data_IF_384118127375
#
_entry.id   IF_384118127375
#
_cell.length_a   1.000
_cell.length_b   1.000
_cell.length_c   1.000
_cell.angle_alpha   90.00
_cell.angle_beta   90.00
_cell.angle_gamma   90.00
#
_symmetry.space_group_name_H-M   'P 1'
#
loop_
_entity.id
_entity.type
_entity.pdbx_description
1 polymer ?
#
# COMPACT_ATOMS: atom_id res chain seq x y z
N UNK A 1 -2.48 17.42 25.66
CA UNK A 1 -0.97 17.29 25.40
C UNK A 1 -1.34 16.94 23.75
N UNK A 2 -1.93 15.84 22.69
CA UNK A 2 -2.17 15.90 21.70
C UNK A 2 -3.07 16.48 20.84
N UNK A 3 -4.44 16.74 21.36
CA UNK A 3 -5.55 17.68 21.36
C UNK A 3 -4.72 19.12 20.34
N UNK A 4 -4.26 19.30 21.83
CA UNK A 4 -3.78 20.88 21.74
C UNK A 4 -3.00 21.05 20.69
N UNK A 5 -1.22 20.31 20.26
CA UNK A 5 -0.92 20.08 18.56
C UNK A 5 -1.35 19.96 17.84
N UNK A 6 -3.00 18.93 17.57
CA UNK A 6 -3.33 18.52 16.54
C UNK A 6 -4.33 19.48 16.01
N UNK A 7 -4.53 20.09 16.53
CA UNK A 7 -5.53 21.52 16.86
C UNK A 7 -4.66 22.60 16.35
N UNK A 8 -3.30 22.74 16.96
CA UNK A 8 -2.91 23.95 16.29
C UNK A 8 -2.12 23.44 15.24
N UNK A 9 -1.51 22.51 14.82
CA UNK A 9 -0.96 21.66 13.14
C UNK A 9 -2.26 22.40 12.39
N UNK A 10 -3.81 22.23 12.75
CA UNK A 10 -4.95 22.07 11.35
C UNK A 10 -4.82 23.88 11.26
N UNK A 11 -4.59 24.80 12.49
CA UNK A 11 -4.92 25.58 12.39
C UNK A 11 -4.18 26.51 11.63
N UNK A 12 -2.61 26.07 11.95
CA UNK A 12 -1.42 26.74 10.77
C UNK A 12 -1.48 26.71 9.67
N UNK A 13 -1.84 25.32 8.95
CA UNK A 13 -1.92 24.62 7.97
C UNK A 13 -3.19 25.29 7.29
N UNK A 14 -4.11 25.60 7.81
CA UNK A 14 -5.46 26.42 7.58
C UNK A 14 -5.18 27.77 6.84
N UNK A 15 -4.35 28.41 8.09
CA UNK A 15 -3.92 29.79 7.88
C UNK A 15 -2.81 29.97 6.60
N UNK A 16 -2.00 28.95 6.49
CA UNK A 16 -0.89 28.93 5.01
C UNK A 16 -1.58 28.34 3.54
N UNK A 17 -3.12 27.73 3.84
CA UNK A 17 -3.68 27.23 2.80
C UNK A 17 -3.00 26.03 2.26
N UNK A 18 -2.50 24.93 3.14
CA UNK A 18 -2.30 23.97 3.17
C UNK A 18 -3.04 23.21 2.80
N UNK A 19 -2.53 21.70 2.21
CA UNK A 19 -3.60 20.43 2.39
C UNK A 19 -2.66 19.39 3.32
N UNK A 20 -3.77 18.98 3.94
CA UNK A 20 -3.19 18.39 4.88
C UNK A 20 -3.31 16.85 4.88
N UNK A 21 -3.05 15.94 4.79
CA UNK A 21 -2.52 14.36 5.06
C UNK A 21 -2.54 13.49 6.41
N UNK A 22 -3.63 13.03 6.89
CA UNK A 22 -3.34 12.19 8.16
C UNK A 22 -2.71 10.85 7.70
N UNK A 23 -1.93 10.38 7.43
CA UNK A 23 -1.68 8.18 6.70
C UNK A 23 -1.85 7.93 8.43
N UNK A 24 -2.28 6.78 8.12
CA UNK A 24 -2.73 5.78 8.99
C UNK A 24 -3.42 6.06 10.32
N UNK A 25 -4.33 7.14 9.79
CA UNK A 25 -5.69 7.34 10.76
C UNK A 25 -6.69 6.08 11.74
N UNK A 26 -6.14 5.58 11.41
CA UNK A 26 -6.96 4.20 12.39
C UNK A 26 -7.53 4.30 13.43
N UNK A 27 -6.06 4.89 14.41
CA UNK A 27 -6.45 4.90 15.78
C UNK A 27 -7.35 6.11 16.04
N UNK A 28 -7.68 7.16 15.19
CA UNK A 28 -8.38 7.87 15.21
C UNK A 28 -9.97 7.71 14.46
N UNK A 29 -9.86 6.92 13.83
CA UNK A 29 -11.91 6.39 13.01
C UNK A 29 -11.85 5.40 13.32
N UNK A 30 -11.35 4.57 14.43
CA UNK A 30 -11.99 3.27 14.78
C UNK A 30 -13.01 3.82 15.77
N UNK A 31 -14.39 2.38 16.07
CA UNK A 31 -15.18 2.75 16.23
C UNK A 31 -14.90 2.50 18.04
N UNK A 32 -15.93 3.73 18.70
CA UNK A 32 -15.46 3.68 20.24
C UNK A 32 -16.30 2.49 20.82
N UNK A 33 -15.19 2.00 21.77
CA UNK A 33 -16.00 0.56 22.93
C UNK A 33 -15.97 1.19 24.35
N UNK A 34 -16.87 0.54 24.89
CA UNK A 34 -17.25 0.94 26.66
C UNK A 34 -15.70 0.56 27.37
N UNK A 35 -15.24 -0.07 26.99
CA UNK A 35 -13.67 -0.89 27.62
C UNK A 35 -12.44 0.36 27.70
N UNK A 36 -12.44 1.25 26.60
CA UNK A 36 -11.49 2.22 26.09
C UNK A 36 -12.23 3.27 26.11
N UNK A 37 -11.76 4.13 27.18
CA UNK A 37 -12.10 5.76 27.06
C UNK A 37 -11.62 6.48 26.89
N UNK A 38 -9.63 6.25 26.81
CA UNK A 38 -9.02 6.91 26.50
C UNK A 38 -9.23 6.41 25.33
N UNK A 39 -8.96 5.90 24.70
CA UNK A 39 -9.10 5.88 22.85
C UNK A 39 -10.82 6.58 22.40
N UNK A 40 -11.86 6.14 22.84
CA UNK A 40 -12.65 7.49 22.85
C UNK A 40 -12.76 8.56 23.17
N UNK A 41 -11.86 9.32 23.85
CA UNK A 41 -11.73 10.64 24.04
C UNK A 41 -11.25 11.22 22.84
N UNK A 42 -10.15 10.54 22.42
CA UNK A 42 -9.77 10.84 21.00
C UNK A 42 -10.19 11.00 19.99
N UNK A 43 -11.35 9.73 19.52
CA UNK A 43 -11.98 9.60 18.77
C UNK A 43 -12.80 10.80 18.38
N UNK A 44 -13.45 11.41 19.81
CA UNK A 44 -13.86 12.16 20.23
C UNK A 44 -13.74 13.83 19.68
N UNK A 45 -12.45 13.92 19.90
CA UNK A 45 -11.75 15.03 19.84
C UNK A 45 -11.22 15.47 18.52
N UNK A 46 -11.45 14.06 17.80
CA UNK A 46 -10.58 14.00 15.98
C UNK A 46 -12.18 14.04 15.44
N UNK A 47 -13.46 13.98 15.65
CA UNK A 47 -14.26 14.31 15.20
C UNK A 47 -14.71 15.75 15.32
N UNK A 48 -14.34 16.53 16.62
CA UNK A 48 -14.68 17.91 17.17
C UNK A 48 -13.79 18.56 15.60
N UNK A 49 -12.50 18.48 15.66
CA UNK A 49 -11.94 18.37 14.78
C UNK A 49 -12.13 18.82 13.26
N UNK A 50 -12.49 17.82 13.01
CA UNK A 50 -13.20 17.40 11.48
C UNK A 50 -14.14 18.52 10.98
N UNK A 51 -15.16 18.77 12.22
CA UNK A 51 -16.07 19.78 11.99
C UNK A 51 -15.79 21.16 12.00
N UNK A 52 -14.65 21.33 12.75
CA UNK A 52 -14.44 22.55 12.44
C UNK A 52 -13.23 22.90 11.02
N UNK A 53 -12.51 22.22 10.76
CA UNK A 53 -11.47 22.24 9.86
C UNK A 53 -12.06 22.91 8.43
N UNK A 54 -11.71 24.06 8.26
CA UNK A 54 -11.86 24.44 6.32
C UNK A 54 -10.79 24.56 5.95
N UNK A 55 -10.56 23.41 5.54
CA UNK A 55 -9.44 23.41 4.58
C UNK A 55 -9.52 21.60 4.14
N UNK A 56 -8.77 21.66 3.17
CA UNK A 56 -8.32 20.17 2.38
C UNK A 56 -7.82 19.54 3.24
N UNK A 57 -8.64 18.22 4.04
CA UNK A 57 -8.01 17.28 4.48
C UNK A 57 -8.23 15.84 4.35
N UNK A 58 -6.60 15.20 3.79
CA UNK A 58 -6.96 13.54 3.18
C UNK A 58 -6.87 12.76 4.44
N UNK A 59 -7.25 11.41 4.77
CA UNK A 59 -7.16 10.84 5.48
C UNK A 59 -6.95 9.67 4.92
N UNK A 60 -5.95 8.50 5.38
CA UNK A 60 -5.65 7.46 4.86
C UNK A 60 -6.37 6.06 5.66
N UNK A 61 -6.42 5.25 5.76
CA UNK A 61 -6.61 4.16 6.66
C UNK A 61 -6.57 2.74 5.92
N UNK A 62 -6.27 1.97 7.41
CA UNK A 62 -6.36 0.50 6.48
C UNK A 62 -7.32 -0.41 7.01
N UNK A 63 -8.44 0.32 7.92
CA UNK A 63 -9.43 -0.21 9.02
C UNK A 63 -10.51 0.11 8.53
N UNK A 64 -11.31 0.48 7.33
CA UNK A 64 -12.49 0.47 6.76
C UNK A 64 -13.80 -0.14 7.33
N UNK A 65 -13.60 -1.21 7.95
CA UNK A 65 -14.34 -2.29 8.83
C UNK A 65 -14.84 -2.05 9.78
N UNK A 66 -13.98 -1.33 10.73
CA UNK A 66 -13.63 -0.98 11.80
C UNK A 66 -14.37 0.59 12.50
N UNK A 67 -14.59 1.30 11.40
CA UNK A 67 -14.94 2.51 11.02
C UNK A 67 -15.94 3.30 12.48
N UNK A 68 -15.77 4.22 13.39
CA UNK A 68 -16.98 4.75 13.88
C UNK A 68 -18.07 5.50 12.86
N UNK A 69 -19.32 5.17 12.76
CA UNK A 69 -20.67 5.48 11.75
C UNK A 69 -20.70 7.03 12.41
N UNK A 70 -19.92 7.47 13.17
CA UNK A 70 -20.34 9.23 12.91
C UNK A 70 -19.28 10.14 12.49
N UNK A 71 -18.20 9.66 11.85
CA UNK A 71 -17.37 10.15 10.86
C UNK A 71 -17.91 10.32 9.73
N UNK A 72 -18.75 9.46 8.69
CA UNK A 72 -19.58 9.00 7.65
C UNK A 72 -19.65 10.48 7.44
N UNK A 73 -20.60 11.84 8.09
CA UNK A 73 -21.22 12.40 8.13
C UNK A 73 -20.17 13.89 8.52
N UNK A 74 -19.15 13.63 8.10
CA UNK A 74 -18.07 14.38 7.87
C UNK A 74 -16.79 14.49 6.66
N UNK A 75 -17.33 13.20 6.10
CA UNK A 75 -16.41 12.70 4.90
C UNK A 75 -16.99 13.10 3.97
N UNK A 76 -16.76 13.93 2.64
CA UNK A 76 -17.41 14.68 1.65
C UNK A 76 -16.84 13.10 0.46
N UNK A 77 -16.02 12.34 0.49
CA UNK A 77 -15.25 11.56 -0.41
C UNK A 77 -14.44 10.90 0.02
N UNK A 78 -15.53 9.61 -0.39
CA UNK A 78 -14.65 8.34 0.40
C UNK A 78 -14.37 7.52 -1.33
N UNK A 79 -12.59 7.66 -1.02
CA UNK A 79 -11.97 6.73 -2.05
C UNK A 79 -11.83 5.04 -1.49
N UNK A 80 -12.09 4.40 -2.11
CA UNK A 80 -11.95 2.93 -2.22
C UNK A 80 -10.82 2.35 -3.03
N UNK A 81 -9.34 2.18 -2.54
CA UNK A 81 -8.80 1.27 -3.45
C UNK A 81 -8.77 -0.51 -3.08
N UNK A 82 -8.92 -0.82 -3.72
CA UNK A 82 -9.39 -2.20 -4.37
C UNK A 82 -7.92 -2.97 -4.95
N UNK A 83 -8.16 -4.48 -4.83
CA UNK A 83 -6.65 -4.87 -5.40
C UNK A 83 -6.88 -4.97 -6.80
N UNK A 84 -5.15 -4.43 -7.43
CA UNK A 84 -5.00 -4.23 -8.52
C UNK A 84 -5.54 -5.38 -9.63
N UNK A 85 -6.35 -4.93 -10.80
CA UNK A 85 -6.92 -5.41 -11.88
C UNK A 85 -5.55 -6.14 -12.52
N UNK A 86 -5.78 -7.41 -13.75
CA UNK A 86 -4.74 -7.46 -14.35
C UNK A 86 -4.23 -6.85 -15.03
N UNK A 87 -4.73 -6.35 -15.93
CA UNK A 87 -4.50 -4.80 -16.68
C UNK A 87 -3.51 -3.81 -15.81
N UNK A 88 -3.99 -3.49 -14.52
CA UNK A 88 -3.32 -2.56 -14.21
C UNK A 88 -2.19 -2.90 -13.24
N UNK A 89 -2.21 -4.30 -13.36
CA UNK A 89 -0.44 -4.72 -12.80
C UNK A 89 0.52 -4.80 -13.76
N UNK A 90 0.06 -5.01 -14.98
CA UNK A 90 0.29 -4.98 -16.23
C UNK A 90 1.51 -3.43 -16.85
N UNK A 91 0.40 -2.41 -16.39
CA UNK A 91 0.33 -1.18 -16.96
C UNK A 91 1.67 -0.60 -15.81
N UNK A 92 1.51 -0.66 -14.68
CA UNK A 92 2.48 -1.20 -13.40
C UNK A 92 3.65 -1.35 -13.51
N UNK A 93 4.38 -2.52 -13.93
CA UNK A 93 5.36 -3.08 -14.39
C UNK A 93 5.90 -2.63 -15.54
N UNK A 94 5.02 -2.26 -16.65
CA UNK A 94 5.81 -1.09 -17.56
C UNK A 94 6.17 -0.10 -17.11
N UNK A 95 5.39 1.04 -16.61
CA UNK A 95 5.47 2.15 -16.08
C UNK A 95 6.93 1.86 -15.19
N UNK A 96 7.42 0.63 -14.39
CA UNK A 96 8.10 0.92 -13.56
C UNK A 96 10.02 -0.01 -14.19
N UNK A 97 9.57 -0.96 -15.01
CA UNK A 97 10.64 -1.41 -16.18
C UNK A 97 11.09 -0.07 -17.06
N UNK A 98 10.61 0.46 -18.16
CA UNK A 98 11.15 1.89 -18.41
C UNK A 98 11.65 2.67 -17.52
N UNK A 99 11.02 2.98 -16.07
CA UNK A 99 11.77 3.72 -15.24
C UNK A 99 13.35 3.19 -15.18
N UNK A 100 13.63 1.79 -15.38
CA UNK A 100 15.06 1.40 -14.76
C UNK A 100 16.24 1.79 -15.93
N UNK A 101 15.25 1.96 -17.11
CA UNK A 101 16.24 2.63 -18.38
C UNK A 101 16.63 3.96 -17.91
N UNK A 102 15.57 4.96 -17.33
CA UNK A 102 15.93 5.96 -16.61
C UNK A 102 16.93 6.44 -15.66
N UNK A 103 17.10 5.66 -14.39
CA UNK A 103 17.42 5.95 -13.45
C UNK A 103 19.16 5.38 -13.11
N UNK A 104 19.31 4.50 -14.08
CA UNK A 104 21.04 4.04 -13.87
C UNK A 104 21.61 3.74 -14.73
N UNK A 105 20.96 4.38 -16.62
CA UNK A 105 21.75 4.01 -17.68
C UNK A 105 22.06 2.58 -17.82
N UNK A 106 21.01 1.49 -17.22
CA UNK A 106 21.00 0.22 -17.23
C UNK A 106 20.06 0.11 -18.36
N UNK A 107 20.54 -0.43 -19.60
CA UNK A 107 19.13 -0.78 -20.63
C UNK A 107 18.90 -2.31 -20.10
N UNK A 108 17.50 -2.27 -20.26
CA UNK A 108 16.66 -3.67 -20.16
C UNK A 108 16.23 -4.67 -21.43
N UNK A 109 16.46 -5.37 -21.54
CA UNK A 109 16.04 -6.26 -22.45
C UNK A 109 15.11 -6.62 -23.08
N UNK A 110 14.45 -6.21 -24.47
CA UNK A 110 12.75 -6.58 -24.63
C UNK A 110 11.95 -7.37 -24.20
N UNK A 111 10.96 -6.75 -23.18
CA UNK A 111 9.55 -7.13 -22.46
C UNK A 111 8.49 -7.49 -23.74
N UNK A 112 8.02 -8.78 -23.75
CA UNK A 112 6.65 -9.14 -24.95
C UNK A 112 5.70 -9.02 -23.84
N UNK A 113 4.61 -8.86 -24.75
CA UNK A 113 2.88 -8.55 -24.10
C UNK A 113 3.26 -10.37 -23.30
N UNK A 114 3.47 -10.91 -23.58
CA UNK A 114 3.34 -12.38 -22.77
C UNK A 114 4.04 -12.69 -21.28
N UNK A 115 5.17 -11.31 -21.81
CA UNK A 115 6.28 -11.67 -20.19
C UNK A 115 4.97 -10.79 -19.18
N UNK A 116 4.73 -9.98 -19.71
CA UNK A 116 3.76 -8.70 -18.82
C UNK A 116 2.79 -9.45 -18.77
N UNK A 117 1.65 -10.19 -19.58
CA UNK A 117 0.27 -11.12 -19.14
C UNK A 117 1.34 -12.22 -17.95
N UNK A 118 2.33 -12.81 -18.08
CA UNK A 118 2.83 -13.70 -17.56
C UNK A 118 3.24 -13.49 -15.45
N UNK A 119 3.50 -12.33 -15.44
CA UNK A 119 3.82 -11.34 -14.28
C UNK A 119 2.52 -10.98 -13.53
N UNK A 120 1.90 -10.17 -14.46
CA UNK A 120 0.69 -9.93 -13.80
C UNK A 120 -0.84 -10.77 -13.24
N UNK A 121 -0.16 -12.28 -13.73
CA UNK A 121 -1.12 -13.20 -13.07
C UNK A 121 -1.00 -13.36 -11.60
N UNK A 122 0.32 -12.75 -10.92
CA UNK A 122 0.72 -12.61 -9.64
C UNK A 122 -0.27 -12.21 -8.76
N UNK A 123 -0.81 -12.10 -8.25
CA UNK A 123 -1.24 -11.88 -6.91
C UNK A 123 -0.10 -10.23 -6.11
N UNK A 124 -0.29 -9.28 -6.91
CA UNK A 124 1.10 -8.29 -5.91
C UNK A 124 -0.09 -6.68 -6.20
N UNK A 125 0.34 -6.21 -4.90
CA UNK A 125 -0.03 -5.05 -5.00
C UNK A 125 1.26 -4.24 -5.62
N UNK A 126 1.13 -2.76 -5.52
CA UNK A 126 1.78 -2.38 -6.03
C UNK A 126 3.41 -1.95 -6.00
N UNK A 127 3.36 -1.74 -4.30
CA UNK A 127 4.19 -1.65 -3.89
C UNK A 127 5.18 -2.94 -3.48
N UNK A 128 4.49 -4.21 -3.87
CA UNK A 128 5.44 -5.43 -4.23
C UNK A 128 5.85 -5.43 -5.75
N UNK A 129 5.25 -5.13 -6.37
CA UNK A 129 5.62 -4.89 -8.02
C UNK A 129 6.64 -3.94 -7.91
N UNK A 130 6.67 -3.15 -7.60
CA UNK A 130 8.06 -1.75 -7.87
C UNK A 130 9.31 -2.28 -6.39
N UNK A 131 8.96 -3.34 -5.20
CA UNK A 131 9.94 -3.86 -5.28
C UNK A 131 10.76 -5.15 -5.97
N UNK A 132 9.79 -5.79 -6.58
CA UNK A 132 10.04 -6.78 -7.53
C UNK A 132 10.61 -6.45 -8.62
N UNK A 133 10.74 -5.06 -9.06
CA UNK A 133 11.04 -4.74 -10.15
C UNK A 133 12.98 -4.22 -9.67
N UNK A 134 12.71 -3.67 -8.68
CA UNK A 134 13.97 -2.67 -8.20
C UNK A 134 14.59 -3.99 -7.07
N UNK A 135 14.48 -4.80 -7.02
CA UNK A 135 15.47 -5.73 -6.41
C UNK A 135 15.90 -6.79 -8.05
N UNK A 136 14.81 -6.96 -9.05
CA UNK A 136 14.98 -7.45 -10.03
C UNK A 136 16.59 -7.29 -10.89
N UNK A 137 16.63 -5.72 -11.05
CA UNK A 137 17.59 -5.28 -11.43
C UNK A 137 19.06 -4.77 -10.42
N UNK A 138 18.98 -4.60 -8.79
CA UNK A 138 19.51 -4.72 -8.60
C UNK A 138 20.72 -5.96 -8.64
N UNK A 139 19.69 -7.05 -8.96
CA UNK A 139 20.37 -8.39 -9.79
C UNK A 139 21.13 -8.41 -10.71
N UNK A 140 20.29 -7.93 -11.65
CA UNK A 140 20.75 -7.68 -12.77
C UNK A 140 22.55 -6.77 -13.15
N UNK A 141 22.60 -5.70 -12.29
CA UNK A 141 23.41 -4.19 -12.01
C UNK A 141 24.84 -5.66 -11.22
N UNK A 142 24.65 -6.45 -10.25
CA UNK A 142 25.38 -7.17 -9.36
C UNK A 142 26.19 -8.41 -10.46
N UNK A 143 25.45 -8.59 -11.05
CA UNK A 143 26.19 -9.92 -12.67
C UNK A 143 26.46 -9.02 -13.78
N UNK A 144 26.33 -7.67 -13.81
CA UNK A 144 26.63 -7.40 -15.19
C UNK A 144 26.03 -7.54 -16.32
N UNK A 145 24.49 -7.92 -16.17
CA UNK A 145 23.49 -7.97 -17.00
C UNK A 145 22.56 -7.19 -17.02
N UNK A 146 21.90 -7.12 -18.76
CA UNK A 146 20.74 -6.15 -18.85
C UNK A 146 19.71 -6.67 -17.85
N UNK A 147 18.88 -6.25 -17.45
CA UNK A 147 17.81 -6.13 -16.60
C UNK A 147 16.56 -7.10 -17.73
N UNK A 148 16.16 -8.39 -17.50
CA UNK A 148 15.30 -9.44 -18.30
C UNK A 148 14.26 -10.16 -17.08
N UNK A 149 13.85 -10.50 -18.17
CA UNK A 149 12.58 -12.09 -17.54
C UNK A 149 13.02 -12.41 -16.53
N UNK A 150 14.37 -13.22 -16.91
CA UNK A 150 15.29 -14.22 -16.01
C UNK A 150 15.08 -13.32 -14.61
N UNK A 151 15.21 -12.26 -14.42
CA UNK A 151 15.56 -11.49 -13.27
C UNK A 151 14.24 -11.32 -12.22
N UNK A 152 13.62 -11.12 -13.22
CA UNK A 152 11.89 -11.30 -12.07
C UNK A 152 11.25 -12.08 -12.10
N UNK A 153 11.58 -13.15 -12.98
CA UNK A 153 11.01 -14.40 -12.92
C UNK A 153 11.50 -15.00 -11.58
N UNK A 154 12.79 -15.02 -11.21
CA UNK A 154 13.57 -15.19 -9.91
C UNK A 154 12.99 -14.64 -8.74
N UNK A 155 13.28 -13.44 -8.88
CA UNK A 155 12.52 -12.63 -7.66
C UNK A 155 11.13 -13.11 -7.61
N UNK A 156 10.26 -13.30 -8.06
CA UNK A 156 8.90 -13.66 -7.91
C UNK A 156 8.93 -14.97 -7.44
N UNK A 157 9.92 -15.82 -8.00
CA UNK A 157 9.99 -17.63 -7.53
C UNK A 157 10.54 -17.09 -5.84
N UNK A 158 11.84 -16.36 -5.54
CA UNK A 158 12.00 -16.27 -4.31
C UNK A 158 10.74 -15.72 -2.91
N UNK A 159 9.97 -14.24 -3.62
CA UNK A 159 8.89 -14.05 -2.77
C UNK A 159 7.86 -15.03 -3.00
N UNK A 160 7.47 -15.60 -3.68
CA UNK A 160 6.37 -16.49 -3.57
C UNK A 160 6.79 -17.51 -2.75
N UNK A 161 8.15 -18.46 -2.48
CA UNK A 161 8.86 -19.23 -1.40
C UNK A 161 8.48 -18.66 -0.52
N UNK A 162 8.91 -17.20 -0.30
CA UNK A 162 8.95 -16.84 1.18
C UNK A 162 7.35 -16.67 1.65
N UNK A 163 6.79 -16.25 1.15
CA UNK A 163 5.28 -16.52 1.51
C UNK A 163 4.55 -17.39 1.50
N UNK A 164 5.38 -18.91 1.05
CA UNK A 164 4.13 -20.21 1.25
C UNK A 164 4.88 -20.43 2.51
N UNK A 165 6.71 -20.16 2.93
CA UNK A 165 6.81 -20.60 3.95
C UNK A 165 6.68 -19.48 5.43
N UNK A 166 6.32 -18.72 5.32
CA UNK A 166 5.79 -17.56 6.52
C UNK A 166 4.24 -18.04 6.40
N UNK A 167 3.47 -19.15 5.32
CA UNK A 167 2.05 -19.43 5.98
C UNK A 167 2.10 -21.13 6.37
N UNK A 168 3.09 -21.62 6.76
CA UNK A 168 3.37 -22.65 7.27
C UNK A 168 4.04 -23.74 6.67
N UNK A 169 5.13 -23.31 5.88
CA UNK A 169 5.67 -24.14 5.17
C UNK A 169 5.25 -25.20 4.49
N UNK A 170 5.86 -26.48 3.69
CA UNK A 170 5.32 -27.62 2.94
C UNK A 170 4.77 -28.48 3.59
N UNK A 171 4.35 -28.11 5.23
CA UNK A 171 3.35 -29.00 6.22
C UNK A 171 1.93 -28.98 5.84
N UNK A 172 1.54 -27.57 5.32
CA UNK A 172 0.32 -27.23 4.59
C UNK A 172 -0.46 -27.55 3.64
N UNK A 173 0.67 -27.67 2.40
CA UNK A 173 0.27 -28.71 1.52
C UNK A 173 0.17 -30.03 1.56
N UNK A 174 1.33 -30.59 2.41
CA UNK A 174 0.94 -32.37 2.81
C UNK A 174 -0.04 -32.21 3.63
N UNK A 175 -0.78 -31.32 4.27
CA UNK A 175 -1.55 -31.96 4.91
C UNK A 175 -2.91 -31.79 4.47
N UNK A 176 -3.12 -30.66 3.35
CA UNK A 176 -4.62 -30.32 2.50
C UNK A 176 -4.36 -32.00 1.81
N UNK A 177 -3.25 -32.41 1.06
CA UNK A 177 -3.38 -33.72 -0.05
C UNK A 177 -3.61 -34.96 1.25
N UNK A 178 -3.45 -34.87 2.40
CA UNK A 178 -3.92 -35.75 2.74
C UNK A 178 -5.37 -35.89 3.20
N UNK A 179 -5.81 -35.05 2.91
CA UNK A 179 -7.43 -34.70 3.05
C UNK A 179 -8.06 -35.06 1.88
N UNK A 180 -7.09 -35.62 0.80
CA UNK A 180 -7.93 -35.76 -0.54
C UNK A 180 -8.36 -37.50 -0.55
#
# INVERSE_FOLDING_TARGET
>A
MLEVELKKILDISMTWGCVVLLDEADVFLEKRTIQDIHRNALVSVFLRLLEYFQGILFLTTNRVETFDDAFQSRIHIALRYGELSFQAKKDIFKMFIDRVHIAKGIDHLPFTEDDFNNIARHNLNGRQIKNTVRTAQALALNKNEKLGMIHISLVLGLARAFEKDLKGGTGYDDAMRNYS
#
